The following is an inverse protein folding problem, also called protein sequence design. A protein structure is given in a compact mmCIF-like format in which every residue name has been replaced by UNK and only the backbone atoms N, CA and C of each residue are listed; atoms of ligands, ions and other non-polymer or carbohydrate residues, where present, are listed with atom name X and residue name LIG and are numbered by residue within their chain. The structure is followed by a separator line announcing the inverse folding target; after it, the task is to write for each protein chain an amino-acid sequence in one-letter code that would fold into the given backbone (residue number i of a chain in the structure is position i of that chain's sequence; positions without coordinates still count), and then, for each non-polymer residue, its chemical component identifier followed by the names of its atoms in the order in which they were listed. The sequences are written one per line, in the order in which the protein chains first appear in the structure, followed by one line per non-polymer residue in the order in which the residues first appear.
data_IF_469530698745
#
_entry.id   IF_469530698745
#
_cell.length_a   1.000
_cell.length_b   1.000
_cell.length_c   1.000
_cell.angle_alpha   90.00
_cell.angle_beta   90.00
_cell.angle_gamma   90.00
#
_symmetry.space_group_name_H-M   'P 1'
#
loop_
_entity.id
_entity.type
_entity.pdbx_description
1 polymer ?
#
# COMPACT_ATOMS: atom_id res chain seq x y z
N UNK A 1 -11.52 -14.35 -18.54
CA UNK A 1 -10.87 -13.67 -19.01
C UNK A 1 -9.93 -12.83 -17.65
N UNK A 2 -10.82 -11.60 -16.90
CA UNK A 2 -10.16 -11.28 -15.83
C UNK A 2 -9.21 -12.63 -15.11
N UNK A 3 -9.71 -12.99 -14.88
CA UNK A 3 -8.95 -14.21 -13.66
C UNK A 3 -7.86 -15.19 -14.97
N UNK A 4 -7.82 -14.79 -16.43
CA UNK A 4 -6.93 -15.74 -17.28
C UNK A 4 -5.41 -14.33 -16.93
N UNK A 5 -5.92 -13.21 -17.37
CA UNK A 5 -4.99 -12.07 -16.92
C UNK A 5 -4.14 -12.29 -15.42
N UNK A 6 -5.06 -12.71 -14.54
CA UNK A 6 -4.60 -12.21 -12.74
C UNK A 6 -3.79 -13.68 -13.04
N UNK A 7 -3.60 -15.11 -13.68
CA UNK A 7 -3.18 -16.09 -13.78
C UNK A 7 -1.80 -15.46 -13.89
N UNK A 8 -1.43 -14.55 -14.98
CA UNK A 8 0.31 -14.39 -15.15
C UNK A 8 1.05 -13.32 -13.83
N UNK A 9 0.28 -13.25 -13.31
CA UNK A 9 1.50 -12.69 -12.29
C UNK A 9 0.63 -13.12 -10.94
N UNK A 10 0.87 -14.36 -10.65
CA UNK A 10 1.17 -15.38 -9.20
C UNK A 10 2.41 -15.43 -8.47
N UNK A 11 3.23 -14.40 -9.03
CA UNK A 11 4.47 -13.84 -8.16
C UNK A 11 4.33 -12.67 -7.66
N UNK A 12 5.46 -12.36 -6.72
CA UNK A 12 6.04 -11.38 -5.83
C UNK A 12 6.66 -10.05 -6.50
N UNK A 13 5.79 -8.99 -6.63
CA UNK A 13 6.40 -7.99 -7.62
C UNK A 13 6.18 -6.74 -7.16
N UNK A 14 7.10 -6.86 -6.04
CA UNK A 14 7.86 -6.02 -5.06
C UNK A 14 8.55 -4.76 -5.63
N UNK A 15 8.16 -3.47 -5.64
CA UNK A 15 8.50 -2.15 -6.43
C UNK A 15 10.05 -1.97 -6.77
N UNK A 16 10.53 -1.96 -7.50
CA UNK A 16 11.86 -2.22 -7.73
C UNK A 16 12.45 -3.19 -8.40
N UNK A 17 11.46 -4.42 -8.46
CA UNK A 17 12.04 -5.77 -8.64
C UNK A 17 12.04 -5.61 -9.83
N UNK A 18 12.42 -6.73 -10.78
CA UNK A 18 12.36 -7.85 -12.18
C UNK A 18 10.89 -8.21 -11.79
N UNK A 19 10.30 -8.17 -10.88
CA UNK A 19 9.10 -8.66 -10.67
C UNK A 19 7.89 -7.79 -10.90
N UNK A 20 8.16 -6.38 -10.52
CA UNK A 20 7.41 -5.28 -10.84
C UNK A 20 7.41 -4.72 -12.41
N UNK A 21 8.80 -5.05 -12.82
CA UNK A 21 9.38 -4.75 -13.97
C UNK A 21 8.30 -5.85 -14.94
N UNK A 22 8.47 -7.26 -14.74
CA UNK A 22 7.85 -8.20 -15.78
C UNK A 22 6.31 -8.01 -15.58
N UNK A 23 5.40 -7.75 -15.02
CA UNK A 23 4.35 -7.29 -14.86
C UNK A 23 4.09 -5.55 -15.29
N UNK A 24 4.87 -5.03 -14.94
CA UNK A 24 4.76 -4.09 -15.98
C UNK A 24 4.65 -4.12 -17.96
N UNK A 25 5.50 -5.02 -18.36
CA UNK A 25 5.71 -5.85 -19.63
C UNK A 25 4.46 -6.05 -19.78
N UNK A 26 4.28 -6.97 -18.89
CA UNK A 26 2.63 -8.16 -19.52
C UNK A 26 1.18 -6.82 -19.63
N UNK A 27 1.26 -6.10 -18.45
CA UNK A 27 0.28 -4.83 -18.86
C UNK A 27 0.31 -4.07 -20.14
N UNK A 28 1.46 -3.39 -20.15
CA UNK A 28 1.87 -3.01 -21.83
C UNK A 28 1.53 -4.07 -23.05
N UNK A 29 1.90 -4.86 -22.61
CA UNK A 29 1.96 -6.39 -23.62
C UNK A 29 0.16 -6.67 -24.07
N UNK A 30 -0.48 -6.66 -22.89
CA UNK A 30 -2.12 -6.83 -23.07
C UNK A 30 -3.01 -5.78 -23.61
N UNK A 31 -2.16 -4.28 -23.48
CA UNK A 31 -2.94 -2.94 -23.86
C UNK A 31 -2.69 -3.10 -25.56
N UNK A 32 -1.34 -3.26 -26.03
CA UNK A 32 -1.11 -3.63 -26.86
C UNK A 32 -1.41 -4.34 -27.60
N UNK A 33 -2.06 -5.67 -27.61
CA UNK A 33 -3.04 -6.25 -27.83
C UNK A 33 -4.58 -5.91 -28.23
N UNK A 34 -5.02 -5.40 -27.52
CA UNK A 34 -6.14 -4.02 -27.75
C UNK A 34 -6.14 -3.55 -28.53
N UNK A 35 -4.77 -2.64 -29.14
CA UNK A 35 -4.25 -1.53 -30.07
C UNK A 35 -4.71 -0.37 -29.36
N UNK A 36 -4.54 -0.74 -27.88
CA UNK A 36 -4.32 1.21 -26.63
C UNK A 36 -3.19 1.32 -26.70
N UNK A 37 -2.83 2.54 -27.02
CA UNK A 37 -2.25 3.17 -27.50
C UNK A 37 -1.61 3.52 -25.37
N UNK A 38 -0.26 3.35 -25.19
CA UNK A 38 0.23 3.35 -23.86
C UNK A 38 1.64 3.39 -23.34
N UNK A 39 2.30 3.80 -22.66
CA UNK A 39 4.07 3.96 -22.07
C UNK A 39 4.24 3.90 -20.70
N UNK A 40 4.97 3.89 -20.31
CA UNK A 40 6.26 3.71 -19.20
C UNK A 40 6.31 4.93 -18.54
N UNK A 41 5.80 5.19 -17.50
CA UNK A 41 6.85 6.64 -16.76
C UNK A 41 7.68 6.22 -15.65
N UNK A 42 9.06 5.96 -15.73
CA UNK A 42 9.53 5.92 -14.94
C UNK A 42 10.17 6.99 -13.42
N UNK A 43 10.33 6.05 -12.68
CA UNK A 43 10.92 7.27 -11.32
C UNK A 43 11.61 6.59 -10.25
N UNK A 44 12.49 7.29 -9.82
CA UNK A 44 13.58 6.41 -8.94
C UNK A 44 13.04 6.81 -7.34
N UNK A 45 13.10 5.70 -6.58
CA UNK A 45 12.83 5.98 -5.01
C UNK A 45 13.90 5.20 -4.43
N UNK A 46 14.11 5.94 -3.36
CA UNK A 46 14.46 5.62 -2.30
C UNK A 46 14.06 4.54 -0.99
N UNK A 47 14.69 3.07 -1.22
CA UNK A 47 14.06 2.35 -0.07
C UNK A 47 15.58 1.17 0.74
N UNK A 48 15.08 0.85 1.36
CA UNK A 48 16.05 0.31 2.54
C UNK A 48 15.93 -1.45 1.78
N UNK A 49 17.41 -2.18 2.55
CA UNK A 49 17.50 -3.76 2.20
C UNK A 49 18.10 -3.74 3.51
N UNK A 50 17.41 -4.79 4.05
CA UNK A 50 18.02 -5.77 5.27
C UNK A 50 18.82 -6.60 5.11
N UNK A 51 20.01 -6.68 5.42
CA UNK A 51 21.22 -7.63 4.76
C UNK A 51 21.08 -8.46 6.11
N UNK A 52 20.86 -8.13 7.21
CA UNK A 52 20.94 -9.23 8.42
C UNK A 52 19.80 -8.61 9.68
N UNK A 53 19.30 -10.09 9.56
CA UNK A 53 18.47 -9.78 11.37
C UNK A 53 18.64 -10.91 11.46
N UNK A 54 19.22 -10.72 13.60
CA UNK A 54 19.34 -12.12 13.65
C UNK A 54 18.90 -11.91 15.50
N UNK A 55 18.35 -12.45 16.29
CA UNK A 55 17.64 -12.18 17.69
C UNK A 55 18.56 -13.12 18.58
N UNK A 56 18.90 -13.74 19.64
CA UNK A 56 19.91 -14.36 20.45
C UNK A 56 19.08 -14.14 21.90
N UNK A 57 18.63 -14.97 22.17
CA UNK A 57 18.90 -15.17 24.12
C UNK A 57 19.62 -15.55 24.34
N UNK A 58 20.41 -14.56 25.84
CA UNK A 58 21.90 -15.32 25.72
C UNK A 58 21.76 -15.86 27.61
N UNK A 59 20.62 -15.21 28.34
CA UNK A 59 20.08 -15.37 29.52
C UNK A 59 18.76 -15.32 29.48
N UNK A 60 18.54 -16.37 30.53
CA UNK A 60 19.06 -18.03 31.18
C UNK A 60 19.35 -18.93 30.26
N UNK A 61 19.34 -18.98 29.42
CA UNK A 61 19.53 -19.87 28.21
C UNK A 61 20.21 -19.12 26.78
N UNK A 62 20.96 -19.86 25.89
CA UNK A 62 21.15 -19.55 24.73
C UNK A 62 20.43 -20.45 23.55
N UNK A 63 19.57 -19.39 22.98
CA UNK A 63 18.94 -20.10 21.93
C UNK A 63 18.41 -18.74 20.69
N UNK A 64 19.13 -18.93 19.05
CA UNK A 64 18.65 -18.18 18.20
C UNK A 64 16.85 -18.23 18.20
N UNK A 65 16.19 -16.80 17.22
CA UNK A 65 15.01 -16.92 16.78
C UNK A 65 15.24 -16.63 15.32
N UNK A 66 14.28 -17.03 14.70
CA UNK A 66 13.88 -16.57 13.25
C UNK A 66 13.53 -14.66 13.73
N UNK A 67 13.81 -14.79 12.70
CA UNK A 67 13.48 -12.49 12.62
C UNK A 67 13.26 -12.27 11.37
N UNK A 68 12.80 -11.20 11.62
CA UNK A 68 12.78 -10.29 10.54
C UNK A 68 12.96 -9.27 10.60
N UNK A 69 14.29 -8.35 9.73
CA UNK A 69 14.75 -6.85 10.55
C UNK A 69 13.58 -5.93 9.99
N UNK A 70 13.41 -4.78 10.76
CA UNK A 70 12.89 -3.89 10.67
C UNK A 70 13.69 -2.68 9.77
N UNK A 71 12.65 -2.73 8.41
CA UNK A 71 13.22 -1.32 8.04
C UNK A 71 13.37 0.03 8.24
N UNK A 72 14.45 0.92 8.00
CA UNK A 72 14.74 1.75 8.56
C UNK A 72 14.74 2.43 10.03
N UNK A 73 15.10 1.32 10.68
CA UNK A 73 15.53 1.21 11.62
C UNK A 73 17.09 1.42 11.94
N UNK A 74 17.89 1.71 13.29
CA UNK A 74 19.26 1.82 13.31
C UNK A 74 20.24 0.68 12.81
N UNK A 75 21.13 0.46 11.92
CA UNK A 75 22.07 -0.47 12.08
C UNK A 75 22.88 -0.78 14.08
N UNK A 76 23.19 -1.80 14.03
CA UNK A 76 24.22 -2.42 15.03
C UNK A 76 25.27 -2.16 14.79
N UNK A 77 26.40 -2.52 15.25
CA UNK A 77 27.79 -2.89 15.55
C UNK A 77 28.22 -4.32 15.01
N UNK A 78 28.92 -4.56 15.18
CA UNK A 78 29.37 -6.08 14.56
C UNK A 78 29.10 -7.39 15.29
N UNK A 79 29.07 -7.01 16.96
CA UNK A 79 28.61 -7.51 17.91
C UNK A 79 27.14 -7.81 18.12
N UNK A 80 25.98 -6.59 17.69
CA UNK A 80 25.53 -6.66 17.83
C UNK A 80 24.78 -5.82 19.47
N UNK A 81 23.68 -5.60 19.75
CA UNK A 81 23.31 -5.18 20.92
C UNK A 81 22.90 -5.98 22.23
N UNK A 82 23.61 -5.95 23.11
CA UNK A 82 23.36 -7.41 23.74
C UNK A 82 23.27 -6.09 25.51
N UNK A 83 21.89 -6.49 25.65
CA UNK A 83 21.26 -6.11 26.90
C UNK A 83 20.11 -6.61 27.53
N UNK A 84 19.72 -6.47 28.60
CA UNK A 84 18.82 -6.88 29.49
C UNK A 84 17.39 -6.88 29.02
N UNK A 85 16.57 -8.22 28.64
CA UNK A 85 15.54 -7.93 27.55
C UNK A 85 14.26 -7.47 28.92
N UNK A 86 13.09 -7.14 28.54
CA UNK A 86 12.07 -6.97 28.88
C UNK A 86 10.40 -6.81 27.90
N UNK A 87 9.70 -7.72 28.63
CA UNK A 87 8.69 -7.56 27.54
C UNK A 87 7.56 -6.60 28.32
N UNK A 88 6.98 -5.25 27.62
CA UNK A 88 6.43 -4.17 27.93
C UNK A 88 4.79 -4.27 27.43
N UNK A 89 4.43 -5.33 26.79
CA UNK A 89 3.06 -5.48 25.81
C UNK A 89 2.96 -4.40 25.44
N UNK A 90 1.78 -3.61 25.51
CA UNK A 90 1.42 -2.58 25.04
C UNK A 90 2.31 -1.11 25.18
N UNK A 91 3.38 -1.16 25.53
CA UNK A 91 4.43 -0.13 25.98
C UNK A 91 3.26 1.07 26.19
N UNK A 92 2.58 0.98 27.67
CA UNK A 92 2.24 1.81 28.51
C UNK A 92 3.34 2.75 29.36
N UNK A 93 2.90 3.77 30.34
CA UNK A 93 3.69 4.26 31.01
C UNK A 93 4.34 3.64 32.14
N UNK A 94 3.40 2.77 32.49
CA UNK A 94 4.14 1.85 33.68
C UNK A 94 5.20 0.35 33.22
N UNK A 95 4.63 0.22 32.14
CA UNK A 95 5.52 -1.01 31.57
C UNK A 95 6.34 -0.67 31.00
N UNK A 96 6.82 0.55 30.58
CA UNK A 96 8.13 1.34 30.22
C UNK A 96 8.52 1.89 31.64
N UNK A 97 8.41 1.67 32.72
CA UNK A 97 9.12 2.86 33.17
C UNK A 97 10.61 2.11 33.75
N UNK A 98 10.59 1.16 33.94
CA UNK A 98 12.46 0.39 33.96
C UNK A 98 12.65 -0.40 32.23
N UNK A 99 12.66 0.80 31.62
CA UNK A 99 12.62 0.11 30.17
C UNK A 99 13.91 0.89 29.50
N UNK A 100 14.20 1.52 30.21
CA UNK A 100 15.80 2.33 29.62
C UNK A 100 16.98 1.44 29.41
N UNK A 101 17.78 1.32 28.62
CA UNK A 101 18.78 0.64 28.31
C UNK A 101 18.50 -0.69 27.58
N UNK A 102 17.28 -1.24 27.96
CA UNK A 102 16.86 -2.42 27.60
C UNK A 102 16.18 -3.01 26.69
N UNK A 103 16.64 -3.64 25.57
CA UNK A 103 15.89 -4.56 24.40
C UNK A 103 13.96 -4.89 24.99
N UNK A 104 13.46 -4.18 24.58
CA UNK A 104 11.97 -4.47 24.61
C UNK A 104 11.50 -5.11 24.02
N UNK A 105 10.62 -5.90 24.05
CA UNK A 105 9.07 -6.84 23.18
C UNK A 105 7.57 -5.96 23.46
N UNK A 106 7.24 -5.41 22.02
CA UNK A 106 5.85 -4.68 22.11
C UNK A 106 4.87 -6.28 21.18
N UNK A 107 3.41 -5.98 21.64
CA UNK A 107 2.73 -6.51 21.01
C UNK A 107 2.18 -6.36 19.52
N UNK A 108 2.17 -4.79 19.84
CA UNK A 108 1.80 -4.54 18.21
C UNK A 108 2.93 -3.70 16.79
N UNK A 109 2.78 -3.91 15.86
CA UNK A 109 3.85 -3.45 14.50
C UNK A 109 4.11 -1.44 15.73
N UNK A 110 5.55 -1.68 15.33
CA UNK A 110 5.88 -0.14 15.80
C UNK A 110 6.20 1.11 14.90
N UNK A 111 5.00 1.70 14.81
CA UNK A 111 4.46 3.09 14.38
C UNK A 111 5.12 4.32 14.87
N UNK A 112 4.82 5.32 13.89
CA UNK A 112 5.54 6.36 14.41
C UNK A 112 5.20 6.78 16.30
N UNK A 113 3.70 6.43 16.51
CA UNK A 113 3.37 7.19 17.83
C UNK A 113 4.39 5.70 18.87
N UNK A 114 4.19 4.64 18.64
CA UNK A 114 4.46 3.77 19.47
C UNK A 114 6.00 3.92 19.43
N UNK A 115 6.97 3.95 18.63
CA UNK A 115 8.26 4.12 18.20
C UNK A 115 8.49 5.42 19.14
N UNK A 116 8.05 6.59 19.32
CA UNK A 116 8.24 7.55 19.99
C UNK A 116 8.09 7.75 21.43
N UNK A 117 7.37 6.49 21.30
CA UNK A 117 7.14 6.08 23.66
C UNK A 117 8.65 5.48 23.52
N UNK A 118 9.14 4.30 23.18
CA UNK A 118 10.00 3.80 23.25
C UNK A 118 10.92 4.91 23.07
N UNK A 119 11.13 5.45 22.32
CA UNK A 119 12.32 6.94 21.90
C UNK A 119 12.93 7.65 23.46
N UNK A 120 11.74 8.28 23.68
CA UNK A 120 11.18 8.75 25.29
C UNK A 120 11.76 7.94 26.74
N UNK A 121 11.14 6.78 26.07
CA UNK A 121 11.86 5.45 27.33
C UNK A 121 12.97 5.26 27.10
N UNK A 122 13.91 5.22 26.27
CA UNK A 122 15.65 5.47 26.36
C UNK A 122 15.50 4.03 25.69
N UNK A 123 14.68 3.46 25.50
CA UNK A 123 15.54 1.57 24.74
C UNK A 123 16.47 1.20 24.12
N UNK A 124 17.33 0.46 24.02
CA UNK A 124 18.31 0.32 23.25
C UNK A 124 18.10 -0.58 21.86
N UNK A 125 16.85 -1.28 21.90
CA UNK A 125 16.69 -2.11 20.88
C UNK A 125 14.73 -2.39 21.42
N UNK A 126 14.43 -3.08 20.10
CA UNK A 126 12.76 -2.94 20.20
C UNK A 126 12.62 -4.35 19.16
N UNK A 127 11.66 -5.25 19.74
CA UNK A 127 11.27 -6.44 19.07
C UNK A 127 9.75 -6.41 18.90
N UNK A 128 8.92 -6.62 17.62
CA UNK A 128 7.44 -6.28 17.34
C UNK A 128 7.11 -7.86 17.22
N UNK A 129 5.97 -8.27 17.91
CA UNK A 129 5.02 -9.50 17.91
C UNK A 129 4.26 -9.22 16.38
N UNK A 130 4.47 -10.30 15.85
CA UNK A 130 3.41 -10.74 14.39
C UNK A 130 3.13 -11.56 14.05
N UNK A 131 2.35 -12.05 13.53
CA UNK A 131 1.33 -13.29 12.92
C UNK A 131 0.63 -13.81 14.37
N UNK A 132 0.32 -14.96 14.25
CA UNK A 132 -1.18 -15.43 15.30
C UNK A 132 -0.70 -17.13 15.65
N UNK A 133 -1.11 -17.06 17.18
CA UNK A 133 -1.74 -18.64 17.49
C UNK A 133 -1.25 -19.68 16.49
N UNK A 134 -2.60 -19.64 15.33
CA UNK A 134 -2.87 -20.67 14.66
C UNK A 134 -1.71 -20.78 13.40
N UNK A 135 -1.17 -19.85 13.23
CA UNK A 135 0.24 -20.00 12.08
C UNK A 135 1.13 -20.95 12.14
N UNK A 136 1.50 -21.64 10.83
CA UNK A 136 2.12 -22.79 10.67
C UNK A 136 3.35 -22.95 9.46
N UNK A 137 3.95 -23.69 9.41
CA UNK A 137 4.92 -23.93 8.33
C UNK A 137 5.85 -22.69 7.94
N UNK A 138 5.41 -21.89 6.88
CA UNK A 138 6.28 -21.06 6.20
C UNK A 138 5.34 -19.70 7.22
N UNK A 139 4.48 -19.94 7.64
CA UNK A 139 3.56 -18.34 8.38
C UNK A 139 4.40 -17.76 9.46
N UNK A 140 4.56 -19.09 9.94
CA UNK A 140 6.03 -18.70 10.94
C UNK A 140 7.31 -17.79 10.78
N UNK A 141 7.81 -17.46 9.60
CA UNK A 141 8.23 -16.13 9.35
C UNK A 141 7.93 -15.08 9.50
N UNK A 142 8.24 -14.12 10.41
CA UNK A 142 7.25 -12.78 10.88
C UNK A 142 8.04 -11.73 9.63
N UNK A 143 6.27 -11.02 9.70
CA UNK A 143 6.35 -10.37 8.64
C UNK A 143 7.31 -8.85 8.51
N UNK A 144 7.84 -8.61 7.50
CA UNK A 144 8.80 -7.72 7.10
C UNK A 144 7.77 -6.03 7.99
N UNK A 145 8.67 -5.08 8.95
CA UNK A 145 7.53 -3.92 9.00
C UNK A 145 8.95 -2.53 8.61
N UNK A 146 8.61 -2.16 8.67
CA UNK A 146 9.47 -0.65 8.54
C UNK A 146 9.17 0.51 9.02
N UNK A 147 9.95 1.21 9.82
CA UNK A 147 9.46 2.53 10.55
C UNK A 147 9.39 3.79 9.40
N UNK A 148 8.63 4.82 10.02
CA UNK A 148 7.88 5.82 8.45
C UNK A 148 9.48 6.37 8.28
N UNK A 149 9.18 6.73 7.22
CA UNK A 149 10.46 7.65 6.50
C UNK A 149 10.75 9.14 7.12
N UNK A 150 9.65 9.91 7.55
CA UNK A 150 10.14 11.04 8.51
C UNK A 150 9.08 10.43 10.07
N UNK A 151 10.19 11.05 10.91
CA UNK A 151 9.76 10.83 12.31
C UNK A 151 9.85 12.58 12.85
N UNK A 152 9.08 12.65 14.03
CA UNK A 152 8.69 14.02 14.47
C UNK A 152 10.31 14.28 15.19
N UNK A 153 10.73 15.30 15.25
CA UNK A 153 11.97 15.64 15.64
C UNK A 153 13.22 15.47 14.77
N UNK A 154 13.55 14.07 13.98
CA UNK A 154 14.44 14.53 13.06
C UNK A 154 14.34 15.62 12.10
N UNK A 155 15.36 16.32 11.03
CA UNK A 155 15.55 16.92 10.19
C UNK A 155 14.86 17.14 9.21
N UNK A 156 13.78 17.42 8.69
CA UNK A 156 13.41 16.95 7.35
C UNK A 156 14.46 17.32 6.24
N UNK A 157 15.04 15.92 5.56
CA UNK A 157 15.93 16.08 4.39
C UNK A 157 15.05 16.60 3.38
N UNK A 158 15.47 17.55 2.54
CA UNK A 158 15.15 17.71 1.33
C UNK A 158 14.49 16.61 0.83
N UNK A 159 13.66 17.27 -0.23
CA UNK A 159 13.88 15.70 -1.49
C UNK A 159 15.07 15.98 -2.06
N UNK A 160 15.78 15.08 -1.72
CA UNK A 160 17.00 14.87 -2.71
C UNK A 160 17.54 13.45 -2.29
N UNK A 161 18.00 12.70 -3.44
CA UNK A 161 19.43 11.51 -3.30
C UNK A 161 20.42 11.89 -2.40
N UNK A 162 19.85 12.01 -1.20
CA UNK A 162 21.33 12.03 -0.31
C UNK A 162 20.47 10.15 0.67
N UNK A 163 21.44 9.04 0.53
CA UNK A 163 21.40 8.23 1.41
C UNK A 163 20.70 8.49 2.98
N UNK A 164 19.52 8.51 3.23
CA UNK A 164 18.73 8.39 4.74
C UNK A 164 19.98 7.78 5.26
N UNK A 165 20.49 8.40 6.44
CA UNK A 165 20.77 7.76 7.37
C UNK A 165 20.57 7.55 8.59
N UNK A 166 19.89 5.99 8.81
CA UNK A 166 18.96 5.88 10.12
C UNK A 166 20.04 5.24 11.52
N UNK A 167 20.96 5.91 11.65
CA UNK A 167 22.23 5.62 12.73
C UNK A 167 21.59 6.60 14.30
N UNK A 168 20.57 7.14 14.06
CA UNK A 168 20.26 7.61 15.11
C UNK A 168 18.89 7.24 15.75
N UNK A 169 18.29 6.26 14.75
CA UNK A 169 17.22 5.57 15.19
C UNK A 169 17.80 3.98 16.49
N UNK A 170 16.03 3.87 16.90
CA UNK A 170 16.58 2.30 17.86
C UNK A 170 16.53 1.56 16.87
N UNK A 171 17.42 0.04 16.79
CA UNK A 171 17.31 -1.07 16.08
C UNK A 171 16.22 -2.18 16.49
N UNK A 172 15.78 -2.56 15.45
CA UNK A 172 14.65 -3.78 15.78
C UNK A 172 13.84 -4.38 14.80
N UNK A 173 13.82 -5.46 15.29
CA UNK A 173 12.92 -6.69 14.36
C UNK A 173 11.68 -7.28 14.83
N UNK A 174 11.64 -7.60 13.80
CA UNK A 174 9.92 -8.94 14.45
C UNK A 174 9.92 -10.17 14.59
N UNK A 175 9.34 -10.43 15.04
CA UNK A 175 9.52 -11.75 16.12
C UNK A 175 8.24 -12.83 15.58
N UNK A 176 7.92 -14.25 15.43
CA UNK A 176 6.95 -14.64 15.19
C UNK A 176 5.80 -14.91 16.58
N UNK A 177 4.77 -14.82 16.81
CA UNK A 177 4.24 -14.77 17.84
C UNK A 177 4.44 -16.38 19.30
N UNK A 178 4.37 -17.37 18.75
CA UNK A 178 4.55 -18.35 18.90
C UNK A 178 5.67 -18.30 19.72
N UNK A 179 6.95 -18.00 18.97
CA UNK A 179 8.63 -17.49 19.47
C UNK A 179 8.61 -15.96 20.63
N UNK A 180 7.60 -15.48 20.69
CA UNK A 180 7.74 -14.39 21.66
C UNK A 180 6.73 -15.37 22.90
N UNK A 181 5.80 -15.87 22.41
CA UNK A 181 5.44 -16.72 23.61
C UNK A 181 6.59 -17.85 24.61
N UNK A 182 7.23 -18.13 23.70
CA UNK A 182 8.24 -19.16 24.29
C UNK A 182 9.22 -18.26 25.36
N UNK A 183 9.78 -17.09 24.51
CA UNK A 183 10.52 -16.10 25.55
C UNK A 183 10.15 -15.95 26.57
N UNK A 184 8.72 -15.39 26.81
CA UNK A 184 8.18 -15.13 27.91
C UNK A 184 8.02 -16.07 29.24
N UNK A 185 7.67 -17.35 28.63
CA UNK A 185 7.32 -18.60 29.09
C UNK A 185 8.58 -19.03 29.95
N UNK A 186 9.89 -19.02 28.91
CA UNK A 186 11.34 -19.62 29.42
C UNK A 186 11.91 -18.24 30.26
N UNK A 187 11.11 -17.09 31.05
CA UNK A 187 11.70 -15.87 31.57
C UNK A 187 13.30 -15.59 31.06
N UNK A 188 13.18 -15.35 29.82
CA UNK A 188 14.21 -14.50 28.89
C UNK A 188 14.81 -13.13 29.89
N UNK A 189 15.48 -12.93 29.95
CA UNK A 189 16.66 -11.92 30.84
C UNK A 189 17.45 -11.04 30.29
N UNK A 190 18.44 -11.72 28.74
CA UNK A 190 18.88 -11.37 28.20
C UNK A 190 18.99 -11.07 27.03
N UNK A 191 19.31 -10.64 25.86
CA UNK A 191 18.89 -10.59 24.43
C UNK A 191 20.22 -9.49 23.63
N UNK A 192 20.60 -10.62 22.96
CA UNK A 192 21.59 -9.89 21.25
C UNK A 192 20.51 -9.86 19.89
N UNK A 193 20.74 -8.66 19.52
CA UNK A 193 20.28 -7.88 18.75
C UNK A 193 21.03 -7.37 17.73
N UNK A 194 20.92 -8.09 16.66
CA UNK A 194 21.91 -7.61 15.40
C UNK A 194 20.86 -6.98 14.20
N UNK A 195 20.86 -5.57 13.73
CA UNK A 195 20.65 -5.61 12.50
C UNK A 195 21.50 -4.72 11.26
N UNK A 196 21.46 -5.21 10.30
CA UNK A 196 22.02 -4.44 9.17
C UNK A 196 21.38 -4.12 7.81
N UNK A 197 21.36 -2.77 7.41
CA UNK A 197 20.58 -2.70 6.12
C UNK A 197 21.55 -1.50 5.81
N UNK A 198 21.09 -1.30 4.52
CA UNK A 198 21.93 -0.46 3.50
C UNK A 198 20.35 0.50 3.16
N UNK A 199 20.67 1.54 2.39
CA UNK A 199 19.58 2.64 1.84
C UNK A 199 19.90 1.92 0.49
N UNK A 200 19.02 2.06 -0.35
CA UNK A 200 19.21 1.52 -2.00
C UNK A 200 18.62 1.94 -2.67
N UNK A 201 18.55 2.89 -3.63
CA UNK A 201 17.71 3.62 -4.75
C UNK A 201 17.46 2.21 -5.74
N UNK A 202 16.19 2.05 -5.96
CA UNK A 202 15.47 1.67 -6.86
C UNK A 202 14.77 2.15 -7.96
N UNK A 203 14.22 2.00 -9.04
CA UNK A 203 13.90 2.24 -9.96
C UNK A 203 12.20 1.41 -10.49
N UNK A 204 10.62 2.47 -10.35
CA UNK A 204 9.48 1.97 -10.44
C UNK A 204 8.88 2.37 -11.50
N UNK A 205 7.87 2.23 -11.88
CA UNK A 205 7.47 2.78 -13.69
C UNK A 205 5.94 2.55 -13.10
N UNK A 206 4.94 3.62 -13.67
CA UNK A 206 3.71 3.30 -14.01
C UNK A 206 3.60 3.30 -15.17
N UNK A 207 2.36 1.91 -15.41
CA UNK A 207 1.89 2.07 -16.86
C UNK A 207 0.40 3.30 -16.97
N UNK A 208 0.71 3.72 -18.45
CA UNK A 208 -0.48 4.77 -18.56
C UNK A 208 -1.20 4.13 -20.18
N UNK A 209 -2.39 5.08 -20.23
CA UNK A 209 -3.08 4.22 -21.09
C UNK A 209 -4.05 5.63 -21.39
N UNK A 210 -4.47 5.86 -22.66
CA UNK A 210 -5.17 6.87 -22.97
C UNK A 210 -6.01 6.40 -24.08
N UNK A 211 -7.38 6.75 -24.17
CA UNK A 211 -8.57 6.30 -24.75
C UNK A 211 -8.91 7.83 -25.06
N UNK A 212 -8.73 8.82 -26.11
CA UNK A 212 -8.96 9.83 -26.26
C UNK A 212 -10.90 9.99 -26.92
N UNK A 213 -11.52 11.01 -25.88
CA UNK A 213 -13.02 11.51 -26.08
C UNK A 213 -13.15 11.59 -27.21
N UNK A 214 -14.48 11.96 -27.39
CA UNK A 214 -15.13 12.16 -28.77
C UNK A 214 -15.36 13.74 -29.20
N UNK A 215 -16.11 14.38 -28.33
CA UNK A 215 -16.83 15.98 -28.45
C UNK A 215 -16.54 16.62 -26.77
N UNK A 216 -15.78 16.15 -25.99
CA UNK A 216 -15.21 16.64 -24.41
C UNK A 216 -14.17 16.13 -24.25
N UNK A 217 -13.45 15.74 -25.20
CA UNK A 217 -11.82 15.41 -24.92
C UNK A 217 -10.93 15.87 -23.91
N UNK A 218 -11.31 17.52 -24.22
CA UNK A 218 -10.48 18.02 -22.99
C UNK A 218 -11.08 17.86 -21.60
N UNK A 219 -12.08 16.93 -21.29
CA UNK A 219 -12.04 16.49 -20.02
C UNK A 219 -11.63 14.95 -19.58
N UNK A 220 -10.86 15.06 -18.45
CA UNK A 220 -10.00 13.48 -18.11
C UNK A 220 -10.98 12.97 -17.06
N UNK A 221 -11.36 11.75 -17.30
CA UNK A 221 -11.69 10.96 -16.37
C UNK A 221 -10.89 9.59 -16.21
N UNK A 222 -9.99 9.75 -14.85
CA UNK A 222 -8.96 8.37 -14.69
C UNK A 222 -9.52 6.95 -13.75
N UNK A 223 -9.26 6.22 -14.51
CA UNK A 223 -8.95 5.07 -13.51
C UNK A 223 -8.05 4.33 -13.33
N UNK A 224 -7.91 4.11 -11.87
CA UNK A 224 -6.54 3.47 -11.38
C UNK A 224 -6.72 2.35 -11.02
N UNK A 225 -5.28 1.38 -10.47
CA UNK A 225 -5.06 0.60 -9.57
C UNK A 225 -3.27 0.18 -9.65
N UNK A 226 -3.21 -0.02 -8.50
CA UNK A 226 -1.53 -0.64 -8.29
C UNK A 226 -1.31 -2.17 -9.12
N UNK A 227 -0.33 -2.59 -9.16
CA UNK A 227 -0.07 -3.49 -9.38
C UNK A 227 0.70 -3.68 -8.90
N UNK A 228 1.85 -3.12 -8.06
CA UNK A 228 2.46 -3.89 -6.98
C UNK A 228 2.49 -4.40 -5.95
N UNK A 229 3.16 -5.01 -5.31
CA UNK A 229 2.60 -6.11 -4.24
C UNK A 229 3.80 -6.14 -3.30
N UNK A 230 3.25 -6.44 -1.43
CA UNK A 230 4.10 -6.22 -0.81
C UNK A 230 5.00 -7.86 -0.87
N UNK A 231 6.48 -7.81 0.14
CA UNK A 231 6.98 -8.77 -0.17
C UNK A 231 6.75 -10.10 0.42
N UNK A 232 5.51 -10.12 1.10
CA UNK A 232 5.07 -11.39 1.55
C UNK A 232 4.58 -12.28 0.90
N UNK A 233 3.49 -11.36 -0.19
CA UNK A 233 2.95 -12.46 -1.31
C UNK A 233 2.84 -11.92 -2.79
N UNK A 234 2.03 -12.62 -3.64
CA UNK A 234 1.59 -12.03 -5.20
C UNK A 234 0.55 -10.89 -4.52
N UNK A 235 0.20 -10.66 -3.75
CA UNK A 235 -0.96 -9.97 -4.04
C UNK A 235 -2.16 -9.79 -5.00
N UNK A 236 -3.16 -10.96 -5.14
CA UNK A 236 -3.52 -11.09 -6.15
C UNK A 236 -5.09 -10.32 -5.40
N UNK A 237 -5.74 -10.08 -4.72
CA UNK A 237 -6.37 -9.49 -4.17
C UNK A 237 -6.04 -7.70 -3.99
N UNK A 238 -4.76 -7.07 -3.32
CA UNK A 238 -3.81 -6.56 -3.52
C UNK A 238 -2.71 -5.95 -4.03
N UNK A 239 -2.83 -5.58 -5.43
CA UNK A 239 -4.23 -5.43 -5.60
C UNK A 239 -4.06 -5.53 -7.14
N UNK A 240 -3.44 -6.87 -7.76
CA UNK A 240 -3.93 -7.73 -9.22
C UNK A 240 -5.30 -6.95 -9.72
N UNK A 241 -6.27 -7.40 -8.67
CA UNK A 241 -7.83 -7.45 -9.05
C UNK A 241 -8.15 -6.16 -9.40
N UNK A 242 -7.45 -5.09 -8.68
CA UNK A 242 -8.02 -3.37 -9.08
C UNK A 242 -7.79 -3.53 -10.79
N UNK A 243 -6.39 -3.82 -11.01
CA UNK A 243 -5.87 -3.63 -12.35
C UNK A 243 -6.22 -4.74 -13.63
N UNK A 244 -6.94 -5.93 -12.72
CA UNK A 244 -7.80 -6.46 -14.01
C UNK A 244 -8.57 -6.33 -14.51
N UNK A 245 -10.05 -5.30 -13.19
CA UNK A 245 -11.12 -4.57 -13.03
C UNK A 245 -10.61 -3.59 -14.61
N UNK A 246 -9.41 -2.63 -13.99
CA UNK A 246 -9.47 -1.59 -15.34
C UNK A 246 -9.00 -2.04 -16.39
N UNK A 247 -7.77 -3.34 -16.38
CA UNK A 247 -7.80 -3.26 -17.93
C UNK A 247 -8.95 -3.97 -18.88
N UNK A 248 -10.33 -4.63 -18.04
CA UNK A 248 -11.10 -4.68 -18.87
C UNK A 248 -11.93 -3.67 -19.35
N UNK A 249 -12.20 -2.78 -18.65
CA UNK A 249 -12.66 -1.12 -18.79
C UNK A 249 -12.12 -0.76 -19.77
N UNK A 250 -10.28 -0.89 -19.78
CA UNK A 250 -9.94 -0.14 -20.69
C UNK A 250 -9.83 -0.72 -22.00
N UNK A 251 -9.94 -2.19 -22.27
CA UNK A 251 -10.95 -2.89 -23.32
C UNK A 251 -11.84 -2.45 -23.67
N UNK A 252 -12.91 -2.42 -22.90
CA UNK A 252 -14.43 -1.84 -22.88
C UNK A 252 -14.68 -0.58 -23.65
N UNK A 253 -13.82 0.78 -22.97
CA UNK A 253 -13.60 1.89 -23.45
C UNK A 253 -13.16 2.12 -25.20
N UNK A 254 -12.15 1.31 -25.57
CA UNK A 254 -11.29 0.74 -26.86
C UNK A 254 -12.36 0.82 -27.83
N UNK A 255 -13.40 -0.37 -27.02
CA UNK A 255 -14.92 -0.37 -28.46
C UNK A 255 -15.87 0.48 -28.50
N UNK A 256 -16.41 1.23 -26.60
CA UNK A 256 -17.08 2.08 -26.91
C UNK A 256 -16.54 3.26 -26.74
N UNK A 257 -16.05 3.67 -27.67
CA UNK A 257 -15.07 5.40 -26.98
C UNK A 257 -16.48 6.52 -26.15
N UNK A 258 -16.04 6.80 -25.16
CA UNK A 258 -17.24 7.84 -24.71
C UNK A 258 -16.55 9.29 -24.99
N UNK A 259 -17.49 10.26 -24.85
CA UNK A 259 -16.79 11.64 -25.12
C UNK A 259 -15.95 12.24 -24.23
N UNK A 260 -15.87 11.72 -23.04
CA UNK A 260 -14.93 11.95 -22.19
C UNK A 260 -13.36 11.66 -22.57
N UNK A 261 -12.43 12.01 -22.58
CA UNK A 261 -11.27 11.59 -22.39
C UNK A 261 -11.02 10.19 -21.12
N UNK A 262 -10.91 8.72 -21.55
CA UNK A 262 -10.50 7.78 -20.59
C UNK A 262 -9.03 7.47 -19.93
N UNK A 263 -8.48 8.11 -18.97
CA UNK A 263 -6.57 7.46 -18.61
C UNK A 263 -7.22 6.51 -17.57
N UNK A 264 -6.07 5.11 -18.06
CA UNK A 264 -6.13 4.62 -16.95
C UNK A 264 -4.94 4.11 -16.70
N UNK A 265 -4.61 4.04 -15.57
CA UNK A 265 -2.98 4.19 -14.40
C UNK A 265 -3.03 2.78 -13.88
N UNK A 266 -2.23 1.86 -14.37
CA UNK A 266 -1.28 1.06 -13.32
C UNK A 266 -0.50 1.96 -12.41
N UNK A 267 -0.22 1.43 -11.19
CA UNK A 267 0.56 2.65 -10.33
C UNK A 267 1.66 1.42 -9.68
N UNK A 268 2.63 1.78 -9.85
CA UNK A 268 4.33 0.99 -9.59
C UNK A 268 4.41 2.17 -7.74
N UNK A 269 4.80 0.62 -7.15
CA UNK A 269 5.30 1.11 -5.59
C UNK A 269 4.40 2.04 -5.22
N UNK A 270 3.11 1.69 -5.11
CA UNK A 270 2.38 2.03 -4.14
C UNK A 270 2.31 1.54 -2.37
N UNK A 271 2.75 0.45 -2.21
CA UNK A 271 3.34 -0.16 -1.53
C UNK A 271 4.27 0.17 -0.45
N UNK A 272 4.90 1.49 -1.21
CA UNK A 272 5.84 1.56 -0.34
C UNK A 272 5.98 3.47 0.03
N UNK A 273 4.01 3.47 -0.38
CA UNK A 273 3.96 4.90 0.33
C UNK A 273 3.26 5.76 -1.11
N UNK A 274 2.48 4.91 -2.11
CA UNK A 274 1.72 5.82 -3.21
C UNK A 274 2.68 6.49 -3.99
N UNK A 275 3.89 5.89 -3.94
CA UNK A 275 5.12 6.60 -4.36
C UNK A 275 4.69 7.51 -6.12
N UNK A 276 4.16 5.80 -7.30
CA UNK A 276 3.70 5.89 -8.44
C UNK A 276 2.60 7.30 -8.42
N UNK A 277 1.54 6.89 -7.28
CA UNK A 277 0.63 8.46 -8.19
C UNK A 277 1.08 9.37 -7.66
N UNK A 278 1.81 9.49 -6.61
CA UNK A 278 2.81 10.88 -6.41
C UNK A 278 3.34 11.37 -7.48
N UNK A 279 4.58 10.89 -8.08
CA UNK A 279 4.95 10.50 -9.19
C UNK A 279 3.98 10.93 -10.49
N UNK A 280 3.00 10.32 -10.78
CA UNK A 280 2.10 10.85 -11.76
C UNK A 280 2.14 11.75 -11.89
N UNK A 281 1.32 12.42 -10.41
CA UNK A 281 0.16 13.84 -9.91
C UNK A 281 1.75 14.99 -10.49
N UNK A 282 2.63 14.72 -10.30
CA UNK A 282 4.03 15.58 -10.44
C UNK A 282 4.24 15.71 -11.75
N UNK A 283 4.61 14.40 -12.61
CA UNK A 283 5.07 15.18 -14.29
C UNK A 283 3.72 15.31 -14.74
N UNK A 284 2.38 15.51 -14.81
CA UNK A 284 1.10 15.86 -15.26
C UNK A 284 0.40 17.02 -14.51
N UNK A 285 1.47 17.94 -13.94
CA UNK A 285 0.87 18.73 -12.90
C UNK A 285 0.04 19.97 -14.16
N UNK A 286 0.69 20.36 -15.08
CA UNK A 286 0.14 21.15 -16.22
C UNK A 286 -1.25 20.53 -16.78
N UNK A 287 -1.46 19.53 -16.44
CA UNK A 287 -2.45 18.55 -17.51
C UNK A 287 -3.94 18.23 -16.30
N UNK A 288 -3.46 18.53 -14.91
CA UNK A 288 -4.55 18.05 -13.62
C UNK A 288 -5.43 18.78 -13.61
N UNK A 289 -5.81 20.33 -14.35
CA UNK A 289 -7.01 21.18 -14.86
C UNK A 289 -8.16 20.26 -15.68
N UNK A 290 -7.80 19.36 -16.46
CA UNK A 290 -8.29 18.44 -17.56
C UNK A 290 -9.25 17.52 -16.47
N UNK A 291 -8.51 16.88 -15.46
CA UNK A 291 -8.97 15.56 -14.93
C UNK A 291 -10.23 16.49 -14.07
N UNK A 292 -11.13 15.67 -13.99
CA UNK A 292 -12.69 16.03 -13.43
C UNK A 292 -12.53 14.76 -12.22
N UNK A 293 -12.37 13.70 -12.40
CA UNK A 293 -12.84 12.56 -11.21
C UNK A 293 -11.90 11.66 -11.59
N UNK A 294 -10.92 10.88 -10.28
CA UNK A 294 -10.12 10.15 -10.11
C UNK A 294 -11.13 8.45 -10.18
N UNK A 295 -11.35 7.62 -10.84
CA UNK A 295 -12.07 6.21 -10.25
C UNK A 295 -10.66 5.27 -9.90
N UNK A 296 -10.60 4.98 -8.48
CA UNK A 296 -9.49 4.15 -8.05
C UNK A 296 -10.22 2.64 -8.11
N UNK A 297 -9.40 1.56 -8.37
CA UNK A 297 -9.50 0.25 -7.45
C UNK A 297 -8.83 -0.04 -7.16
N UNK A 298 -9.04 -0.46 -5.05
CA UNK A 298 -8.13 -1.09 -4.50
C UNK A 298 -8.79 -2.16 -3.37
N UNK A 299 -8.40 -3.29 -3.38
CA UNK A 299 -9.16 -4.65 -3.09
C UNK A 299 -10.36 -5.07 -3.77
N UNK A 300 -10.50 -5.84 -4.59
CA UNK A 300 -11.39 -6.30 -5.32
C UNK A 300 -11.10 -8.09 -5.29
N UNK A 301 -12.38 -8.43 -5.82
CA UNK A 301 -12.33 -9.51 -6.55
C UNK A 301 -12.77 -10.57 -5.41
N UNK A 302 -12.68 -10.62 -3.92
CA UNK A 302 -13.14 -11.71 -3.02
C UNK A 302 -14.52 -12.04 -3.40
N UNK A 303 -14.87 -13.60 -2.94
CA UNK A 303 -16.34 -14.09 -3.55
C UNK A 303 -16.97 -13.52 -2.00
N UNK A 304 -16.62 -13.59 -0.79
CA UNK A 304 -17.15 -13.43 0.46
C UNK A 304 -16.82 -11.93 0.92
N UNK A 305 -17.48 -10.76 0.77
CA UNK A 305 -17.61 -9.62 1.45
C UNK A 305 -18.81 -8.21 1.01
N UNK A 306 -18.26 -7.57 1.57
CA UNK A 306 -19.41 -6.58 1.40
C UNK A 306 -18.44 -5.80 0.23
N UNK A 307 -19.07 -4.63 -0.96
CA UNK A 307 -18.78 -3.46 -1.28
C UNK A 307 -18.70 -2.32 -0.86
N UNK A 308 -17.70 -1.48 -0.54
CA UNK A 308 -17.57 -0.09 -0.23
C UNK A 308 -17.00 0.84 -1.06
N UNK A 309 -17.32 2.06 -1.19
CA UNK A 309 -16.99 2.71 -2.02
C UNK A 309 -16.60 4.19 -0.98
N UNK A 310 -15.31 4.45 -1.14
CA UNK A 310 -14.72 5.74 -0.62
C UNK A 310 -14.39 6.45 -1.31
N UNK A 311 -15.18 7.90 -0.94
CA UNK A 311 -15.03 9.41 -1.59
C UNK A 311 -14.49 10.12 -1.04
N UNK A 312 -13.38 11.11 -1.78
CA UNK A 312 -12.67 11.92 -1.06
C UNK A 312 -13.14 13.21 -2.14
N UNK A 313 -14.02 14.05 -1.65
CA UNK A 313 -14.97 14.88 -2.68
C UNK A 313 -16.10 15.70 -1.87
N UNK A 314 -17.11 16.14 -2.15
CA UNK A 314 -18.11 16.82 -1.79
C UNK A 314 -19.44 15.40 -1.46
N UNK A 315 -20.00 15.80 -0.65
CA UNK A 315 -20.81 14.28 0.21
C UNK A 315 -21.92 14.16 -1.05
N UNK A 316 -22.13 14.78 -1.78
CA UNK A 316 -23.16 14.66 -2.91
C UNK A 316 -23.12 13.39 -4.03
N UNK A 317 -21.54 13.54 -4.05
CA UNK A 317 -20.98 12.37 -4.80
C UNK A 317 -21.53 10.94 -4.49
N UNK A 318 -21.14 11.18 -3.12
CA UNK A 318 -21.69 9.55 -2.52
C UNK A 318 -23.10 8.97 -2.38
N UNK A 319 -24.11 10.22 -2.47
CA UNK A 319 -25.45 9.80 -3.37
C UNK A 319 -25.80 9.52 -4.96
N UNK A 320 -24.58 10.47 -5.79
CA UNK A 320 -24.90 9.71 -6.71
C UNK A 320 -24.46 8.53 -7.34
N UNK A 321 -23.46 8.39 -6.56
CA UNK A 321 -22.94 6.69 -6.70
C UNK A 321 -23.47 5.69 -5.95
N UNK A 322 -24.39 5.88 -5.26
CA UNK A 322 -25.10 5.03 -4.41
C UNK A 322 -26.64 4.90 -5.00
N UNK A 323 -26.99 6.06 -6.09
CA UNK A 323 -28.22 5.80 -6.95
C UNK A 323 -27.87 5.27 -8.29
N UNK A 324 -26.72 5.33 -8.69
CA UNK A 324 -25.91 4.40 -10.23
C UNK A 324 -25.40 2.94 -9.39
N UNK A 325 -25.45 2.59 -8.27
CA UNK A 325 -25.52 1.30 -7.86
C UNK A 325 -26.57 0.41 -7.49
N UNK A 326 -27.61 1.60 -7.62
CA UNK A 326 -29.22 1.18 -7.72
C UNK A 326 -29.36 1.07 -8.90
N UNK A 327 -29.26 1.47 -10.04
CA UNK A 327 -29.65 0.95 -11.31
C UNK A 327 -28.75 -0.19 -11.82
N UNK A 328 -27.48 -0.99 -11.08
CA UNK A 328 -27.05 -1.55 -12.09
C UNK A 328 -27.79 -3.03 -10.82
N UNK A 329 -28.91 -2.81 -9.85
CA UNK A 329 -28.54 -3.40 -9.01
C UNK A 329 -27.43 -4.33 -8.01
N UNK A 330 -26.00 -3.80 -7.84
CA UNK A 330 -25.27 -3.75 -6.88
C UNK A 330 -25.21 -3.33 -5.59
N UNK A 331 -25.32 -3.91 -4.72
CA UNK A 331 -25.69 -3.50 -3.52
C UNK A 331 -23.85 -2.94 -3.04
N UNK A 332 -24.00 -1.91 -2.64
CA UNK A 332 -22.52 -1.68 -1.76
C UNK A 332 -22.93 -0.46 -0.95
N UNK A 333 -22.13 0.22 0.04
CA UNK A 333 -22.07 1.39 1.00
C UNK A 333 -21.14 2.27 0.22
N UNK A 334 -21.37 3.62 0.78
CA UNK A 334 -20.45 4.74 0.57
C UNK A 334 -19.97 5.32 2.23
N UNK A 335 -18.59 5.60 1.61
CA UNK A 335 -18.50 6.49 3.00
C UNK A 335 -17.21 8.03 2.67
N UNK A 336 -17.86 9.02 3.14
CA UNK A 336 -17.14 9.99 2.46
C UNK A 336 -16.28 10.50 3.44
N UNK A 337 -15.13 10.26 3.03
CA UNK A 337 -13.65 10.27 3.65
C UNK A 337 -12.41 9.93 2.92
N UNK A 338 -11.34 10.58 3.21
CA UNK A 338 -9.72 10.24 2.57
C UNK A 338 -9.66 8.61 2.81
N UNK A 339 -9.07 8.15 1.41
CA UNK A 339 -8.94 6.67 1.86
C UNK A 339 -7.14 6.49 1.68
N UNK A 340 -6.56 5.61 2.54
CA UNK A 340 -5.22 5.03 2.35
C UNK A 340 -5.18 4.31 0.90
N UNK A 341 -5.03 5.01 -0.31
CA UNK A 341 -5.33 4.76 -1.54
C UNK A 341 -4.38 5.75 -2.19
N UNK A 342 -4.32 5.14 -3.82
CA UNK A 342 -3.89 6.35 -4.78
C UNK A 342 -4.91 7.39 -5.25
N UNK A 343 -6.04 7.38 -4.81
CA UNK A 343 -7.58 8.49 -4.61
C UNK A 343 -6.76 9.29 -4.07
N UNK A 344 -6.32 9.07 -2.89
CA UNK A 344 -5.93 10.39 -2.08
C UNK A 344 -4.64 11.18 -2.38
N UNK A 345 -3.90 10.59 -3.74
CA UNK A 345 -3.13 11.94 -4.46
C UNK A 345 -3.90 12.91 -4.95
N UNK A 346 -4.71 12.28 -6.18
CA UNK A 346 -5.26 12.85 -6.37
C UNK A 346 -6.47 13.96 -5.75
N UNK A 347 -6.90 13.22 -4.95
CA UNK A 347 -7.31 14.62 -3.87
C UNK A 347 -6.87 15.30 -2.95
N UNK A 348 -6.25 15.21 -3.18
CA UNK A 348 -4.82 16.36 -2.73
C UNK A 348 -4.35 17.24 -3.56
N UNK A 349 -4.79 17.13 -4.87
CA UNK A 349 -5.09 18.05 -6.02
C UNK A 349 -5.78 18.56 -6.39
N UNK A 350 -7.30 18.83 -5.39
CA UNK A 350 -8.38 18.93 -5.48
C UNK A 350 -9.33 18.39 -6.39
N UNK A 351 -8.86 17.73 -7.24
CA UNK A 351 -9.91 16.16 -8.29
C UNK A 351 -10.37 15.26 -7.03
N UNK A 352 -12.07 15.69 -7.04
CA UNK A 352 -12.46 14.61 -6.56
C UNK A 352 -12.17 13.22 -6.79
N UNK A 353 -12.09 11.91 -6.12
CA UNK A 353 -11.60 10.78 -6.21
C UNK A 353 -12.51 9.53 -5.36
N UNK A 354 -12.30 8.91 -5.95
CA UNK A 354 -13.17 7.28 -5.39
C UNK A 354 -12.17 6.13 -5.33
N UNK A 355 -12.32 5.19 -4.31
CA UNK A 355 -12.02 4.47 -3.92
C UNK A 355 -12.97 3.49 -4.19
N UNK A 356 -12.88 2.49 -5.18
CA UNK A 356 -13.57 0.95 -5.04
C UNK A 356 -12.64 -0.08 -4.46
N UNK A 357 -13.68 -0.49 -2.82
CA UNK A 357 -13.14 -1.72 -2.46
C UNK A 357 -13.76 -2.84 -1.50
N UNK A 358 -13.36 -4.08 -1.73
CA UNK A 358 -14.15 -4.90 -1.47
C UNK A 358 -13.72 -5.51 -0.15
N UNK A 359 -14.06 -6.30 0.80
CA UNK A 359 -13.92 -6.66 1.97
C UNK A 359 -13.56 -7.91 1.37
N UNK A 360 -12.50 -8.40 2.43
CA UNK A 360 -11.96 -9.97 2.14
C UNK A 360 -10.52 -9.61 3.22
N UNK A 361 -9.90 -10.97 3.09
CA UNK A 361 -8.49 -11.36 4.21
C UNK A 361 -7.67 -11.61 3.03
N UNK A 362 -6.38 -11.70 3.80
CA UNK A 362 -5.07 -12.29 3.14
C UNK A 362 -4.46 -10.97 2.49
N UNK A 363 -4.51 -9.97 2.73
CA UNK A 363 -3.51 -8.51 2.01
C UNK A 363 -2.59 -8.70 2.76
N UNK A 364 -1.49 -8.36 2.12
CA UNK A 364 -0.09 -8.28 2.79
C UNK A 364 0.35 -9.58 3.48
N UNK A 365 -0.13 -10.50 3.13
CA UNK A 365 0.45 -11.94 3.71
C UNK A 365 0.90 -13.31 2.29
N UNK A 366 1.20 -14.06 2.34
CA UNK A 366 1.67 -15.10 0.83
C UNK A 366 0.42 -15.96 1.56
N UNK A 367 -0.97 -15.49 1.53
CA UNK A 367 -2.33 -16.25 1.30
C UNK A 367 -2.97 -15.55 0.56
N UNK A 368 -2.60 -14.62 0.00
CA UNK A 368 -3.31 -13.48 -0.99
C UNK A 368 -2.58 -13.69 -2.62
N UNK A 369 -3.32 -15.34 -2.84
CA UNK A 369 -3.57 -15.63 -4.01
C UNK A 369 -4.34 -15.46 -4.93
N UNK A 370 -4.53 -15.92 -6.24
CA UNK A 370 -5.62 -15.98 -7.43
C UNK A 370 -6.68 -16.93 -6.85
N UNK A 371 -6.70 -17.90 -5.96
CA UNK A 371 -7.44 -18.75 -4.85
C UNK A 371 -8.33 -18.44 -4.36
N UNK A 372 -8.37 -17.22 -3.90
CA UNK A 372 -9.01 -15.85 -3.21
C UNK A 372 -10.13 -15.47 -3.93
N UNK A 373 -9.92 -15.28 -4.99
CA UNK A 373 -10.23 -14.89 -6.22
C UNK A 373 -11.68 -15.08 -6.68
N UNK A 374 -12.27 -14.45 -7.40
CA UNK A 374 -13.77 -15.09 -8.22
C UNK A 374 -14.05 -14.10 -8.68
N UNK A 375 -14.01 -14.89 -10.37
CA UNK A 375 -14.78 -14.06 -11.65
C UNK A 375 -16.29 -13.62 -11.15
N UNK A 376 -16.62 -13.93 -10.45
CA UNK A 376 -18.09 -13.23 -10.16
C UNK A 376 -18.29 -11.87 -9.50
N UNK A 377 -16.73 -11.89 -8.72
CA UNK A 377 -16.70 -10.87 -7.92
C UNK A 377 -16.24 -9.88 -8.82
N UNK A 378 -15.43 -9.93 -9.30
CA UNK A 378 -14.15 -9.11 -10.14
C UNK A 378 -15.50 -8.47 -11.08
N UNK A 379 -16.70 -9.67 -11.94
CA UNK A 379 -17.37 -8.91 -13.21
C UNK A 379 -18.34 -7.85 -12.46
N UNK A 380 -18.60 -8.21 -11.22
CA UNK A 380 -19.56 -7.38 -10.13
C UNK A 380 -18.66 -5.97 -10.18
N UNK A 381 -17.56 -5.88 -9.49
CA UNK A 381 -16.67 -4.51 -9.42
C UNK A 381 -16.89 -3.88 -10.68
N UNK A 382 -15.89 -4.64 -12.00
CA UNK A 382 -16.48 -4.18 -13.31
C UNK A 382 -17.29 -3.38 -13.73
N UNK A 383 -19.02 -3.82 -13.69
CA UNK A 383 -19.94 -3.62 -14.11
C UNK A 383 -20.36 -2.15 -13.52
N UNK A 384 -19.89 -2.06 -11.56
CA UNK A 384 -20.39 -0.88 -11.14
C UNK A 384 -19.68 0.06 -11.57
N UNK A 385 -17.98 0.06 -12.19
CA UNK A 385 -17.50 0.66 -11.81
C UNK A 385 -17.78 1.41 -12.94
N UNK A 386 -17.44 0.48 -14.27
CA UNK A 386 -18.01 0.62 -15.60
C UNK A 386 -19.07 1.60 -16.45
N UNK A 387 -20.39 1.26 -15.16
CA UNK A 387 -21.03 1.86 -15.46
C UNK A 387 -20.95 3.32 -14.86
N UNK A 388 -20.21 3.70 -13.72
CA UNK A 388 -20.18 4.74 -13.19
C UNK A 388 -18.84 5.84 -14.04
N UNK A 389 -18.39 5.12 -14.80
CA UNK A 389 -17.19 5.63 -15.71
C UNK A 389 -18.25 5.92 -16.86
N UNK A 390 -19.00 5.12 -17.65
CA UNK A 390 -19.57 5.58 -18.72
C UNK A 390 -20.59 6.64 -18.73
N UNK A 391 -21.53 6.57 -17.80
CA UNK A 391 -22.40 7.54 -17.01
C UNK A 391 -21.52 9.20 -17.33
N UNK A 392 -20.42 8.94 -16.25
CA UNK A 392 -19.68 10.66 -16.57
C UNK A 392 -18.76 10.86 -17.21
N UNK A 393 -18.38 9.66 -18.59
CA UNK A 393 -18.19 9.50 -19.58
C UNK A 393 -18.64 10.27 -20.68
N UNK A 394 -20.12 10.11 -20.61
CA UNK A 394 -20.46 10.50 -21.59
C UNK A 394 -21.98 11.80 -21.38
N UNK A 395 -21.96 11.35 -19.76
CA UNK A 395 -22.93 13.04 -19.75
C UNK A 395 -22.76 14.17 -20.10
N UNK A 396 -23.85 15.06 -20.72
CA UNK A 396 -23.78 16.74 -20.96
C UNK A 396 -23.26 17.50 -20.36
N UNK A 397 -23.52 17.65 -18.74
CA UNK A 397 -23.00 18.76 -18.01
C UNK A 397 -22.52 17.77 -17.35
N UNK A 398 -20.78 17.82 -16.77
CA UNK A 398 -20.77 17.35 -15.58
C UNK A 398 -21.16 17.49 -14.20
N UNK A 399 -21.46 16.09 -13.40
CA UNK A 399 -22.60 16.41 -12.35
C UNK A 399 -22.57 17.16 -11.12
N UNK A 400 -20.68 17.34 -10.99
CA UNK A 400 -20.19 17.66 -9.24
C UNK A 400 -19.09 18.92 -10.07
N UNK A 401 -18.87 19.56 -9.05
CA UNK A 401 -17.78 20.58 -9.33
C UNK A 401 -16.55 19.58 -9.22
N UNK A 402 -15.06 20.15 -9.41
CA UNK A 402 -13.99 19.74 -9.54
C UNK A 402 -13.42 20.17 -8.53
N UNK A 403 -13.94 19.42 -7.15
CA UNK A 403 -13.40 20.45 -5.78
C UNK A 403 -13.86 19.46 -4.44
N UNK A 404 -12.48 19.58 -4.13
CA UNK A 404 -12.27 19.00 -2.69
C UNK A 404 -12.51 19.28 -1.60
N UNK A 405 -12.94 19.25 -0.53
CA UNK A 405 -13.57 19.95 0.99
C UNK A 405 -12.03 20.01 1.31
N UNK A 406 -11.82 21.36 2.17
CA UNK A 406 -10.42 21.94 2.93
C UNK A 406 -10.25 21.19 3.88
N UNK A 407 -11.08 20.17 4.58
CA UNK A 407 -11.24 19.77 5.62
C UNK A 407 -10.26 18.25 4.97
N UNK A 408 -10.68 17.97 4.17
CA UNK A 408 -10.14 16.49 3.05
C UNK A 408 -8.72 16.93 2.97
N UNK A 409 -8.68 18.02 2.08
CA UNK A 409 -7.27 19.01 2.27
C UNK A 409 -6.41 19.07 3.29
N UNK A 410 -6.99 19.54 4.32
CA UNK A 410 -6.09 19.75 5.27
C UNK A 410 -5.30 17.94 6.05
N UNK A 411 -6.66 17.13 6.14
CA UNK A 411 -6.17 15.51 6.85
C UNK A 411 -4.87 15.34 5.00
N UNK A 412 -4.94 15.10 3.97
CA UNK A 412 -4.64 14.81 3.16
C UNK A 412 -2.61 15.77 2.85
N UNK A 413 -2.46 16.96 3.77
CA UNK A 413 -1.27 17.43 4.14
C UNK A 413 -0.76 16.75 5.38
N UNK A 414 -1.26 16.11 6.23
CA UNK A 414 -0.56 15.78 7.01
C UNK A 414 -0.47 14.24 6.67
N UNK A 415 -1.60 13.56 6.01
CA UNK A 415 -0.97 12.50 5.20
C UNK A 415 0.25 12.43 4.72
N UNK A 416 0.87 13.52 3.54
CA UNK A 416 1.89 13.17 2.56
C UNK A 416 3.06 14.05 3.13
N UNK A 417 2.72 15.01 3.76
CA UNK A 417 3.46 15.89 4.78
C UNK A 417 4.18 15.54 5.60
#
# INVERSE_FOLDING_TARGET
RQMEFLAEFDYIREAGTVGEEKAATIIQETLNSFGVENHLEEFCFETFQVKKAKLTITEPYAKEYIVTGYGRCANTDENGRNESFLYVENADEISLANARGKIVMVNDPVRKELYQKLVKAGVAGFISIAGSPLDEGVDLTPRAYSLPKNLPGEEKKAAGIEAANYDNRIPGVSIHYKDAVELVTRGAAKACLSVEQETVTRTSRNVVARIEGTDKAEDILTLTAHYDSVPEGPGAYDNMSGAAIIMELCRYFKEHRPRRTMEFVWFGAEEKGLLGSQNYIKEHESELQAHRFNMNVDLAGQLVGGTVVGVTGDASICNMITYMAHETGIGMSTKNQIWGSDSNTFAWKGIPAMTLNRDGFGMHTRHDTIALLSDWSLERSAILLGYIADRLGNIEIFPFERKVPEEFIRQLDEYFG
#
